data_IF_477143848282
#
_entry.id   IF_477143848282
#
_cell.length_a   1.000
_cell.length_b   1.000
_cell.length_c   1.000
_cell.angle_alpha   90.00
_cell.angle_beta   90.00
_cell.angle_gamma   90.00
#
_symmetry.space_group_name_H-M   'P 1'
#
loop_
_entity.id
_entity.type
_entity.pdbx_description
1 polymer ?
#
# COMPACT_ATOMS: atom_id res chain seq x y z
N UNK A 1 0.26 1.45 19.16
CA UNK A 1 -1.03 1.65 20.49
C UNK A 1 -2.81 1.64 19.97
N UNK A 2 -3.21 1.27 20.88
CA UNK A 2 -4.85 1.08 19.86
C UNK A 2 -5.56 2.47 20.22
N UNK A 3 -6.26 2.71 18.81
CA UNK A 3 -6.89 3.74 18.17
C UNK A 3 -8.27 3.38 17.84
N UNK A 4 -9.31 4.27 18.13
CA UNK A 4 -10.67 4.00 17.41
C UNK A 4 -11.03 4.23 16.15
N UNK A 5 -10.24 5.27 15.73
CA UNK A 5 -9.99 5.56 14.42
C UNK A 5 -8.43 5.41 13.71
N UNK A 6 -8.66 5.02 12.90
CA UNK A 6 -7.24 5.41 11.90
C UNK A 6 -7.92 6.32 10.46
N UNK A 7 -6.63 6.57 9.63
CA UNK A 7 -7.01 7.45 8.51
C UNK A 7 -6.06 7.21 7.25
N UNK A 8 -6.39 7.54 6.33
CA UNK A 8 -5.12 6.73 5.09
C UNK A 8 -5.93 7.99 4.62
N UNK A 9 -4.87 8.09 3.07
CA UNK A 9 -5.30 9.26 1.65
C UNK A 9 -5.64 8.41 0.88
N UNK A 10 -6.67 8.67 0.39
CA UNK A 10 -7.20 7.73 -0.76
C UNK A 10 -7.41 8.76 -2.07
N UNK A 11 -6.90 8.19 -3.33
CA UNK A 11 -7.57 8.90 -4.62
C UNK A 11 -8.97 8.23 -5.13
N UNK A 12 -9.55 9.71 -5.52
CA UNK A 12 -10.89 9.07 -6.05
C UNK A 12 -10.65 9.06 -7.53
N UNK A 13 -11.09 7.32 -7.88
CA UNK A 13 -10.45 7.39 -9.16
C UNK A 13 -11.28 7.55 -10.74
N UNK A 14 -12.28 8.85 -10.33
CA UNK A 14 -12.80 9.35 -11.57
C UNK A 14 -12.54 10.73 -11.29
N UNK A 15 -12.15 11.29 -10.22
CA UNK A 15 -12.03 13.18 -10.26
C UNK A 15 -10.04 13.05 -10.18
N UNK A 16 -9.58 12.26 -9.79
CA UNK A 16 -7.92 12.17 -9.22
C UNK A 16 -7.96 12.78 -8.39
N UNK A 17 -8.79 13.44 -7.38
CA UNK A 17 -8.72 13.78 -6.14
C UNK A 17 -8.30 13.16 -5.03
N UNK A 18 -7.77 13.89 -4.25
CA UNK A 18 -6.67 13.13 -2.60
C UNK A 18 -8.44 13.48 -2.00
N UNK A 19 -8.91 12.46 -0.72
CA UNK A 19 -9.39 13.22 0.22
C UNK A 19 -8.73 12.33 1.37
N UNK A 20 -8.92 12.60 2.64
CA UNK A 20 -8.62 11.80 3.86
C UNK A 20 -10.20 11.00 3.90
N UNK A 21 -9.78 9.24 4.13
CA UNK A 21 -10.93 8.27 4.41
C UNK A 21 -10.37 7.88 6.19
N UNK A 22 -11.43 7.64 6.04
CA UNK A 22 -11.42 7.33 8.28
C UNK A 22 -11.83 5.53 8.39
N UNK A 23 -11.29 5.01 8.94
CA UNK A 23 -11.76 3.74 9.51
C UNK A 23 -11.66 3.62 11.36
N UNK A 24 -12.96 2.43 11.41
CA UNK A 24 -12.91 2.27 12.68
C UNK A 24 -12.38 1.02 13.11
N UNK A 25 -11.91 1.54 14.26
CA UNK A 25 -10.73 -0.02 14.74
C UNK A 25 -11.56 -1.13 15.49
N UNK A 26 -13.07 -1.08 15.84
CA UNK A 26 -13.45 -2.13 16.66
C UNK A 26 -13.49 -3.13 16.53
N UNK A 27 -13.14 -3.88 15.88
CA UNK A 27 -13.02 -5.81 15.53
C UNK A 27 -12.31 -6.19 15.17
N UNK A 28 -11.18 -5.42 14.23
CA UNK A 28 -10.76 -5.86 12.96
C UNK A 28 -8.89 -6.07 13.34
N UNK A 29 -8.50 -6.12 14.52
CA UNK A 29 -7.07 -5.77 14.82
C UNK A 29 -6.13 -4.49 14.00
N UNK A 30 -7.06 -3.96 13.53
CA UNK A 30 -6.72 -2.72 12.65
C UNK A 30 -6.63 -1.52 13.43
N UNK A 31 -6.46 -1.33 14.68
CA UNK A 31 -6.78 -0.36 16.16
C UNK A 31 -5.56 -0.13 16.51
N UNK A 32 -4.38 -0.86 15.73
CA UNK A 32 -3.40 -0.57 16.24
C UNK A 32 -2.03 0.32 15.22
N UNK A 33 -1.75 1.14 16.04
CA UNK A 33 -0.75 2.39 15.58
C UNK A 33 0.52 2.15 15.59
N UNK A 34 1.58 2.57 14.58
CA UNK A 34 2.68 2.44 15.14
C UNK A 34 3.12 3.69 15.66
N UNK A 35 3.87 3.71 17.19
CA UNK A 35 4.63 4.58 17.89
C UNK A 35 5.47 4.63 17.31
N UNK A 36 6.19 5.87 17.40
CA UNK A 36 7.80 6.50 16.98
C UNK A 36 7.61 7.66 18.35
N UNK A 37 9.29 7.03 18.72
CA UNK A 37 9.64 8.55 19.66
C UNK A 37 10.73 9.10 18.98
N UNK A 38 9.76 10.98 19.24
CA UNK A 38 10.54 11.71 18.77
C UNK A 38 12.28 11.85 19.64
N UNK A 39 13.09 12.21 18.61
CA UNK A 39 14.51 12.45 19.14
C UNK A 39 14.85 13.74 18.84
N UNK A 40 15.46 14.09 20.14
CA UNK A 40 15.97 16.15 20.23
C UNK A 40 17.04 16.14 19.25
N UNK A 41 16.39 17.01 18.28
CA UNK A 41 17.31 17.89 17.60
C UNK A 41 18.52 19.11 17.74
N UNK A 42 18.10 19.55 18.61
CA UNK A 42 18.32 20.60 19.42
C UNK A 42 17.80 21.19 21.00
N UNK A 43 18.21 22.15 21.17
CA UNK A 43 17.50 22.45 22.95
C UNK A 43 15.84 22.58 22.87
N UNK A 44 15.31 23.01 21.67
CA UNK A 44 14.05 23.79 21.49
C UNK A 44 12.97 22.79 20.80
N UNK A 45 13.91 22.19 19.47
CA UNK A 45 13.43 21.03 18.85
C UNK A 45 13.59 19.75 18.84
N UNK A 46 12.23 18.77 18.58
CA UNK A 46 12.64 17.42 18.40
C UNK A 46 11.68 17.02 17.13
N UNK A 47 12.83 15.95 16.58
CA UNK A 47 12.69 15.50 15.10
C UNK A 47 12.10 13.70 14.83
N UNK A 48 11.56 13.90 14.27
CA UNK A 48 11.01 12.25 13.85
C UNK A 48 11.04 12.37 11.87
N UNK A 49 12.17 10.88 12.06
CA UNK A 49 12.20 10.51 10.59
C UNK A 49 11.85 8.70 10.47
N UNK A 50 11.52 8.50 9.47
CA UNK A 50 10.79 7.14 9.12
C UNK A 50 11.39 6.96 7.47
N UNK A 51 12.51 6.40 7.71
CA UNK A 51 12.72 5.36 5.84
C UNK A 51 11.38 5.35 4.92
N UNK A 52 10.52 4.80 5.36
CA UNK A 52 9.30 5.20 4.38
C UNK A 52 9.07 6.33 4.22
N UNK A 53 9.09 7.55 4.72
CA UNK A 53 8.70 8.93 4.25
C UNK A 53 10.27 9.77 4.35
N UNK A 54 9.74 10.83 2.65
CA UNK A 54 10.47 11.60 2.75
C UNK A 54 10.63 12.85 3.28
N UNK A 55 10.91 13.37 4.22
CA UNK A 55 11.06 14.23 4.89
C UNK A 55 10.95 13.90 6.96
N UNK A 56 11.07 15.25 7.24
CA UNK A 56 11.60 15.14 8.25
C UNK A 56 10.07 15.92 9.32
N UNK A 57 9.38 15.34 10.24
CA UNK A 57 8.68 15.98 11.37
C UNK A 57 9.63 17.16 12.43
N UNK A 58 9.24 17.93 12.73
CA UNK A 58 9.75 18.71 13.47
C UNK A 58 8.95 19.67 14.40
N UNK A 59 9.07 19.04 15.90
CA UNK A 59 8.29 19.65 16.72
C UNK A 59 9.23 20.94 17.02
N UNK A 60 8.63 22.18 17.28
CA UNK A 60 9.59 23.02 18.63
C UNK A 60 8.74 23.71 19.28
N UNK A 61 9.41 23.90 20.69
CA UNK A 61 8.75 23.98 21.47
C UNK A 61 8.41 25.56 22.06
N UNK A 62 9.49 26.27 21.46
CA UNK A 62 9.42 27.71 21.95
C UNK A 62 8.24 27.98 20.82
N UNK A 63 7.93 27.63 19.86
CA UNK A 63 6.86 27.97 19.03
C UNK A 63 5.33 27.02 19.18
N UNK A 64 5.60 26.21 20.10
CA UNK A 64 4.42 25.31 20.00
C UNK A 64 4.12 24.68 18.74
N UNK A 65 4.75 24.32 17.87
CA UNK A 65 4.31 24.06 16.68
C UNK A 65 5.09 22.62 16.29
N UNK A 66 4.10 21.94 15.52
CA UNK A 66 4.51 20.58 14.78
C UNK A 66 4.81 21.33 13.54
N UNK A 67 5.83 20.93 12.51
CA UNK A 67 5.94 21.26 11.48
C UNK A 67 6.41 19.87 10.55
N UNK A 68 6.60 19.59 9.51
CA UNK A 68 6.60 18.57 8.26
C UNK A 68 7.70 19.46 7.11
N UNK A 69 8.81 19.14 7.47
CA UNK A 69 9.98 19.54 6.68
C UNK A 69 10.63 18.58 5.72
N UNK A 70 10.64 19.16 4.08
CA UNK A 70 10.88 18.02 2.87
C UNK A 70 11.71 19.34 1.77
N UNK A 71 12.89 18.79 1.90
CA UNK A 71 13.67 19.83 0.62
C UNK A 71 13.94 21.25 1.66
N UNK A 72 13.24 22.18 0.38
CA UNK A 72 13.21 23.73 1.03
C UNK A 72 11.82 24.17 1.16
N UNK A 73 10.90 23.20 1.34
CA UNK A 73 9.65 23.04 1.99
C UNK A 73 9.49 23.11 3.30
N UNK A 74 8.31 23.56 4.05
CA UNK A 74 8.05 23.53 5.22
C UNK A 74 6.62 23.56 5.32
N UNK A 75 5.31 23.00 6.25
CA UNK A 75 4.34 22.59 6.40
C UNK A 75 3.86 22.70 7.78
N UNK A 76 3.44 23.66 7.91
CA UNK A 76 2.77 23.56 9.79
C UNK A 76 1.87 22.12 9.86
N UNK A 77 1.88 20.97 11.02
CA UNK A 77 1.01 20.29 10.59
C UNK A 77 0.79 20.33 12.18
N UNK A 78 0.97 20.80 12.97
CA UNK A 78 0.33 21.27 14.19
C UNK A 78 0.25 22.35 14.57
N UNK A 79 -0.44 23.94 15.01
CA UNK A 79 0.17 25.22 15.45
C UNK A 79 -0.02 25.43 17.02
N UNK A 80 -0.31 24.68 17.78
CA UNK A 80 -0.16 24.60 18.99
C UNK A 80 -1.21 24.65 19.86
N UNK A 81 -2.39 24.47 19.17
CA UNK A 81 -3.59 24.76 19.56
C UNK A 81 -4.56 23.59 19.81
N UNK A 82 -5.23 23.79 20.57
CA UNK A 82 -6.49 22.32 20.83
C UNK A 82 -7.22 21.92 20.14
N UNK A 83 -6.80 21.41 18.73
CA UNK A 83 -7.89 21.40 17.55
C UNK A 83 -7.18 22.09 16.26
N UNK A 84 -6.13 22.21 16.44
CA UNK A 84 -5.24 22.50 15.54
C UNK A 84 -5.66 21.80 14.18
N UNK A 85 -6.23 22.16 13.20
CA UNK A 85 -6.22 21.50 11.46
C UNK A 85 -5.56 22.59 10.52
N UNK A 86 -4.67 21.58 9.79
CA UNK A 86 -4.25 22.50 8.41
C UNK A 86 -4.59 20.99 7.31
N UNK A 87 -5.01 21.21 6.28
CA UNK A 87 -5.38 20.80 5.29
C UNK A 87 -4.56 21.07 4.48
N UNK A 88 -3.48 20.31 4.44
CA UNK A 88 -2.85 20.84 3.05
C UNK A 88 -3.29 20.70 2.30
N UNK A 89 -3.63 21.01 0.48
CA UNK A 89 -3.71 20.98 -0.54
C UNK A 89 -2.17 20.83 -1.66
N UNK A 90 -1.25 19.91 -1.94
CA UNK A 90 -0.71 20.00 -3.17
C UNK A 90 -0.44 18.71 -3.25
N UNK A 91 -0.77 19.04 -5.07
CA UNK A 91 -0.32 18.77 -5.85
C UNK A 91 1.11 17.35 -5.96
N UNK A 92 1.26 16.66 -6.03
CA UNK A 92 2.49 15.83 -6.32
C UNK A 92 3.11 14.81 -5.26
N UNK A 93 2.68 13.36 -5.35
CA UNK A 93 3.93 12.94 -4.67
C UNK A 93 3.85 12.29 -3.33
N UNK A 94 3.84 13.17 -2.23
CA UNK A 94 4.08 12.63 -0.90
C UNK A 94 3.21 14.03 0.11
N UNK A 95 1.82 14.22 -0.01
CA UNK A 95 1.08 15.25 0.48
C UNK A 95 1.48 14.84 2.12
N UNK A 96 1.40 15.30 3.12
CA UNK A 96 1.00 14.87 4.86
C UNK A 96 -0.35 15.57 5.02
N UNK A 97 -0.71 14.70 5.58
CA UNK A 97 -2.40 15.38 6.25
C UNK A 97 -2.60 15.27 7.41
N UNK A 98 -2.96 15.96 8.31
CA UNK A 98 -3.13 16.16 9.58
C UNK A 98 -4.89 16.54 10.02
N UNK A 99 -5.02 15.69 10.98
CA UNK A 99 -6.30 15.30 11.77
C UNK A 99 -6.04 14.08 12.97
N UNK A 100 -7.50 14.55 13.92
CA UNK A 100 -7.08 15.93 14.83
C UNK A 100 -6.20 15.66 15.95
N UNK A 101 -5.83 17.12 16.26
CA UNK A 101 -5.05 16.95 17.77
C UNK A 101 -5.98 17.61 18.88
N UNK A 102 -6.20 17.00 20.27
CA UNK A 102 -5.23 15.69 20.68
C UNK A 102 -5.73 14.43 20.08
N UNK A 103 -4.66 13.46 19.71
CA UNK A 103 -4.54 12.12 18.77
C UNK A 103 -6.31 11.50 19.91
N UNK A 104 -6.60 10.32 18.83
CA UNK A 104 -7.92 9.83 19.02
C UNK A 104 -7.89 9.28 21.16
N UNK A 105 -8.22 9.66 21.75
CA UNK A 105 -7.97 8.82 22.83
C UNK A 105 -8.25 7.36 22.96
N UNK A 106 -6.91 6.85 24.15
CA UNK A 106 -6.52 5.82 24.24
C UNK A 106 -7.99 5.34 24.58
N UNK A 107 -8.50 3.80 24.14
CA UNK A 107 -9.71 2.87 24.79
C UNK A 107 -9.63 2.84 26.32
N UNK A 108 -10.51 3.25 26.38
CA UNK A 108 -10.69 2.31 27.93
C UNK A 108 -11.36 1.08 27.81
N UNK A 109 -11.36 -0.01 28.96
CA UNK A 109 -11.93 -1.22 28.77
C UNK A 109 -13.30 -1.00 28.40
N UNK A 110 -14.13 -1.56 27.52
CA UNK A 110 -15.75 -0.64 26.85
C UNK A 110 -16.43 -1.19 27.74
N UNK A 111 -17.58 -0.42 28.21
CA UNK A 111 -19.13 -0.72 27.67
C UNK A 111 -19.59 0.74 26.81
N UNK A 112 -20.33 0.14 26.04
CA UNK A 112 -20.94 1.55 24.67
C UNK A 112 -21.30 2.19 25.27
N UNK A 113 -21.12 3.23 24.63
CA UNK A 113 -22.09 4.42 24.42
C UNK A 113 -21.89 4.90 23.01
N UNK A 114 -23.14 5.36 22.30
CA UNK A 114 -23.07 5.78 20.96
C UNK A 114 -22.17 7.18 20.76
N UNK A 115 -21.66 7.55 19.33
CA UNK A 115 -20.84 8.56 19.24
C UNK A 115 -21.52 9.70 18.26
N UNK A 116 -22.20 10.83 18.56
CA UNK A 116 -22.78 11.68 17.51
C UNK A 116 -22.16 11.90 16.34
N UNK A 117 -22.49 11.79 14.79
CA UNK A 117 -22.03 12.66 13.95
C UNK A 117 -22.15 13.92 13.64
N UNK A 118 -20.96 14.55 14.01
CA UNK A 118 -20.91 15.38 13.32
C UNK A 118 -19.75 14.90 12.40
N UNK A 119 -20.20 15.61 10.93
CA UNK A 119 -19.34 15.45 9.62
C UNK A 119 -18.27 15.34 9.16
N UNK A 120 -18.00 13.67 8.98
CA UNK A 120 -16.47 13.28 9.42
C UNK A 120 -16.36 13.02 7.68
N UNK A 121 -15.29 12.87 7.93
CA UNK A 121 -14.75 12.21 6.31
C UNK A 121 -15.41 10.36 6.08
N UNK A 122 -15.82 10.22 5.04
CA UNK A 122 -16.57 8.50 4.73
C UNK A 122 -15.74 7.28 5.63
N UNK A 123 -16.80 6.84 6.56
CA UNK A 123 -16.39 5.70 6.96
C UNK A 123 -16.69 4.67 6.47
N UNK A 124 -14.95 4.04 5.69
CA UNK A 124 -15.18 2.71 4.87
C UNK A 124 -15.21 1.34 5.79
N UNK A 125 -15.87 0.32 4.98
CA UNK A 125 -16.47 -0.86 5.75
C UNK A 125 -15.65 -1.85 4.88
N UNK A 126 -14.89 -1.67 3.48
CA UNK A 126 -14.03 -2.33 2.87
C UNK A 126 -12.94 -3.55 3.29
N UNK A 127 -12.65 -4.99 2.86
CA UNK A 127 -11.25 -5.90 3.75
C UNK A 127 -10.03 -4.47 3.53
N UNK A 128 -9.98 -3.95 4.80
CA UNK A 128 -8.96 -2.75 5.47
C UNK A 128 -7.62 -3.60 5.92
N UNK A 129 -6.44 -3.75 5.46
CA UNK A 129 -4.92 -4.44 6.30
C UNK A 129 -4.33 -3.22 7.06
N UNK A 130 -3.34 -3.69 7.82
CA UNK A 130 -2.43 -2.48 8.33
C UNK A 130 -1.29 -2.06 7.19
N UNK A 131 -1.05 -2.55 6.24
CA UNK A 131 -0.40 -2.61 5.06
C UNK A 131 -1.16 -1.25 4.58
N UNK A 132 -2.05 -0.91 4.42
CA UNK A 132 -3.38 0.32 3.91
C UNK A 132 -2.83 1.41 4.51
N UNK A 133 -2.11 1.40 5.76
CA UNK A 133 -2.07 2.93 6.95
C UNK A 133 -0.32 3.33 6.32
N UNK A 134 -0.14 4.37 6.31
CA UNK A 134 0.58 4.75 6.32
C UNK A 134 1.07 5.94 7.47
N UNK A 135 0.64 5.61 8.90
CA UNK A 135 0.32 6.77 9.88
C UNK A 135 1.68 6.37 11.44
N UNK A 136 1.38 7.19 12.14
CA UNK A 136 2.51 7.29 13.14
C UNK A 136 1.56 8.14 14.31
N UNK A 137 2.20 7.47 15.75
CA UNK A 137 1.79 8.05 16.31
C UNK A 137 3.31 8.49 17.24
N UNK A 138 3.59 10.02 17.10
CA UNK A 138 4.68 10.72 17.32
C UNK A 138 4.51 10.94 18.73
N UNK A 139 5.45 10.24 19.63
CA UNK A 139 5.83 10.67 21.30
C UNK A 139 6.87 11.32 21.86
N UNK A 140 6.46 12.46 22.24
CA UNK A 140 8.08 13.19 22.67
C UNK A 140 8.55 12.60 24.22
N UNK A 141 9.53 11.73 24.14
CA UNK A 141 9.95 11.19 25.57
C UNK A 141 9.82 11.75 26.63
N UNK A 142 9.91 13.07 26.61
CA UNK A 142 9.97 13.62 28.08
C UNK A 142 8.12 14.20 28.37
N UNK A 143 7.31 13.70 27.90
CA UNK A 143 6.20 14.38 27.79
C UNK A 143 5.73 15.54 27.76
N UNK A 144 6.47 16.66 27.39
CA UNK A 144 6.09 17.68 27.32
C UNK A 144 5.33 18.55 26.09
N UNK A 145 5.32 17.50 24.71
CA UNK A 145 4.56 17.69 23.75
C UNK A 145 3.56 16.71 23.59
N UNK A 146 2.52 16.83 23.52
CA UNK A 146 1.46 16.01 23.37
C UNK A 146 1.55 14.89 22.16
N UNK A 147 1.21 13.63 22.28
CA UNK A 147 1.63 12.55 21.17
C UNK A 147 0.07 12.92 20.34
N UNK A 148 0.84 12.89 19.11
CA UNK A 148 0.80 13.61 17.62
C UNK A 148 0.16 12.30 17.35
N UNK A 149 -0.69 12.71 16.31
CA UNK A 149 -1.64 11.30 15.45
C UNK A 149 -0.88 11.96 13.92
N UNK A 150 -0.14 11.52 13.29
CA UNK A 150 0.23 11.73 12.01
C UNK A 150 -0.21 10.87 10.67
N UNK A 151 -0.59 10.81 9.37
CA UNK A 151 -0.81 10.19 8.37
C UNK A 151 -0.31 11.14 7.20
N UNK A 152 0.15 9.81 6.31
CA UNK A 152 1.00 9.93 5.10
C UNK A 152 0.61 9.65 4.21
N UNK A 153 0.34 10.22 2.57
CA UNK A 153 0.17 9.71 1.62
C UNK A 153 1.07 8.63 1.24
N UNK A 154 0.94 7.62 0.64
CA UNK A 154 2.14 6.50 -0.05
C UNK A 154 2.61 7.21 -0.61
N UNK A 155 4.13 6.24 -1.37
CA UNK A 155 4.81 7.13 -2.12
C UNK A 155 4.18 6.46 -3.01
N UNK A 156 4.30 7.29 -4.44
CA UNK A 156 3.70 6.62 -5.41
C UNK A 156 4.39 5.54 -6.19
N UNK A 157 3.53 4.79 -6.88
CA UNK A 157 4.03 3.31 -7.74
C UNK A 157 5.56 4.10 -8.36
N UNK A 158 6.68 3.11 -8.23
CA UNK A 158 7.81 3.64 -9.95
C UNK A 158 7.76 3.11 -10.94
N UNK A 159 8.43 2.96 -11.74
CA UNK A 159 8.36 2.38 -12.90
C UNK A 159 9.15 1.14 -13.03
N UNK A 160 8.40 -0.07 -13.08
CA UNK A 160 9.42 -1.51 -13.33
C UNK A 160 9.05 -1.99 -11.72
N UNK A 161 8.88 -1.10 -11.14
CA UNK A 161 8.72 -1.59 -9.18
C UNK A 161 8.26 -3.21 -9.37
N UNK A 162 8.89 -3.57 -8.35
CA UNK A 162 8.20 -5.30 -8.25
C UNK A 162 8.56 -5.29 -6.43
N UNK A 163 7.24 -5.88 -5.78
CA UNK A 163 6.73 -6.53 -4.59
C UNK A 163 6.01 -7.14 -4.73
N UNK A 164 5.62 -7.71 -3.22
CA UNK A 164 4.32 -8.18 -3.31
C UNK A 164 3.14 -6.97 -3.80
N UNK A 165 1.88 -7.89 -4.70
CA UNK A 165 0.77 -6.93 -4.71
C UNK A 165 0.01 -6.45 -4.00
N UNK A 166 -0.23 -6.68 -2.84
CA UNK A 166 -0.56 -5.83 -1.38
C UNK A 166 0.15 -4.68 -1.33
N UNK A 167 1.29 -4.92 -1.57
CA UNK A 167 2.94 -3.64 -1.12
C UNK A 167 2.27 -2.51 -2.11
N UNK A 168 1.64 -2.55 -3.44
CA UNK A 168 1.22 -1.82 -4.04
C UNK A 168 -0.20 -0.96 -4.25
N UNK A 169 -1.29 -1.67 -2.73
CA UNK A 169 -2.93 -1.10 -2.58
C UNK A 169 -2.36 0.23 -1.73
N UNK A 170 -3.32 0.98 -1.79
CA UNK A 170 -3.26 2.66 -1.38
C UNK A 170 -2.24 3.70 -2.37
N UNK A 171 -1.25 3.07 -3.31
CA UNK A 171 -0.43 3.46 -3.75
C UNK A 171 -1.08 4.24 -4.95
N UNK A 172 -0.71 5.72 -5.07
CA UNK A 172 -0.99 6.39 -6.32
C UNK A 172 -0.10 5.71 -7.62
N UNK A 173 -0.57 5.16 -8.45
CA UNK A 173 -0.25 4.62 -10.21
C UNK A 173 0.16 5.77 -11.29
N UNK A 174 -0.31 7.09 -10.61
CA UNK A 174 -0.12 8.27 -11.28
C UNK A 174 -0.59 8.96 -12.91
N UNK A 175 -1.57 7.53 -13.20
CA UNK A 175 -2.35 6.88 -14.10
C UNK A 175 -0.93 6.29 -15.24
N UNK A 176 0.00 6.16 -15.10
CA UNK A 176 0.70 5.84 -15.90
C UNK A 176 1.35 4.32 -15.83
N UNK A 177 0.59 3.25 -14.79
CA UNK A 177 0.94 2.63 -14.21
C UNK A 177 0.06 1.39 -14.08
N UNK A 178 -0.10 -0.02 -14.34
CA UNK A 178 -1.06 -1.02 -14.00
C UNK A 178 0.28 -2.07 -13.34
N UNK A 179 -0.21 -2.50 -12.10
CA UNK A 179 -0.04 -3.25 -11.93
C UNK A 179 -0.24 -5.26 -11.80
N UNK A 180 0.96 -6.28 -12.16
CA UNK A 180 0.38 -7.48 -12.67
C UNK A 180 0.82 -8.37 -12.29
N UNK A 181 -0.11 -9.42 -11.74
CA UNK A 181 0.61 -10.41 -10.84
C UNK A 181 1.22 -11.71 -12.04
N UNK A 182 2.75 -11.56 -11.37
CA UNK A 182 3.44 -12.87 -11.98
C UNK A 182 3.93 -13.62 -11.30
N UNK A 183 3.35 -15.28 -11.27
CA UNK A 183 2.80 -15.53 -12.29
C UNK A 183 1.11 -14.73 -11.73
N UNK A 184 -0.10 -15.18 -12.65
CA UNK A 184 -1.26 -14.55 -12.52
C UNK A 184 -2.01 -14.60 -11.70
N UNK A 185 -2.56 -14.23 -11.57
CA UNK A 185 -3.51 -14.10 -9.63
C UNK A 185 -4.50 -15.18 -9.57
N UNK A 186 -5.21 -15.23 -10.93
CA UNK A 186 -6.18 -16.56 -11.03
C UNK A 186 -5.27 -18.25 -11.16
N UNK A 187 -3.92 -18.51 -11.58
CA UNK A 187 -3.06 -19.13 -11.73
C UNK A 187 -2.80 -19.83 -10.34
N UNK A 188 -2.14 -18.52 -9.58
CA UNK A 188 -2.03 -18.71 -7.84
C UNK A 188 -3.43 -19.51 -7.15
N UNK A 189 -4.38 -18.43 -7.40
CA UNK A 189 -5.81 -19.33 -7.00
C UNK A 189 -5.84 -20.67 -6.95
N UNK A 190 -6.02 -20.88 -8.22
CA UNK A 190 -5.95 -22.57 -8.35
C UNK A 190 -5.23 -23.49 -8.13
N UNK A 191 -3.84 -23.14 -8.17
CA UNK A 191 -3.17 -23.58 -7.09
C UNK A 191 -3.10 -23.75 -5.82
N UNK A 192 -3.34 -22.59 -4.89
CA UNK A 192 -3.47 -22.69 -3.43
C UNK A 192 -4.93 -23.08 -3.43
N UNK A 193 -6.28 -23.47 -3.76
CA UNK A 193 -7.33 -24.16 -3.66
C UNK A 193 -6.82 -25.65 -4.16
N UNK A 194 -5.99 -26.00 -4.98
CA UNK A 194 -5.34 -27.27 -5.01
C UNK A 194 -4.70 -27.91 -3.99
N UNK A 195 -3.70 -26.93 -3.38
CA UNK A 195 -2.97 -27.31 -2.23
C UNK A 195 -3.96 -27.48 -1.28
N UNK A 196 -4.71 -26.45 -0.62
CA UNK A 196 -5.29 -25.86 0.32
C UNK A 196 -6.59 -26.31 0.63
N UNK A 197 -6.89 -26.88 0.42
CA UNK A 197 -8.88 -27.61 -0.08
C UNK A 197 -9.77 -27.13 1.05
N UNK A 198 -9.24 -26.99 2.37
CA UNK A 198 -9.70 -26.87 3.23
C UNK A 198 -9.98 -24.96 3.73
N UNK A 199 -9.56 -24.73 2.99
CA UNK A 199 -9.04 -23.00 3.39
C UNK A 199 -10.34 -22.45 3.13
N UNK A 200 -10.56 -21.46 3.05
CA UNK A 200 -11.80 -20.62 2.90
C UNK A 200 -11.08 -19.31 1.93
N UNK A 201 -12.36 -19.05 0.73
CA UNK A 201 -11.94 -18.75 -0.30
C UNK A 201 -11.47 -17.21 0.21
N UNK A 202 -11.84 -16.41 1.08
CA UNK A 202 -11.18 -15.57 1.64
C UNK A 202 -9.97 -15.13 2.25
N UNK A 203 -9.05 -16.13 2.50
CA UNK A 203 -7.98 -16.43 3.30
C UNK A 203 -7.30 -17.03 1.54
N UNK A 204 -7.58 -17.48 0.70
CA UNK A 204 -7.06 -17.69 -0.47
C UNK A 204 -6.76 -16.19 -1.08
N UNK A 205 -7.49 -15.48 -1.45
CA UNK A 205 -7.64 -13.95 -1.59
C UNK A 205 -6.72 -13.31 -0.99
N UNK A 206 -6.92 -13.66 0.40
CA UNK A 206 -5.52 -12.37 1.08
C UNK A 206 -4.20 -13.26 0.71
N UNK A 207 -4.02 -14.29 0.37
CA UNK A 207 -2.24 -15.57 -0.17
C UNK A 207 -2.30 -14.88 -1.27
N UNK A 208 -3.14 -14.40 -2.67
CA UNK A 208 -3.05 -13.95 -3.12
C UNK A 208 -2.21 -12.66 -3.52
N UNK A 209 -2.49 -12.13 -2.25
CA UNK A 209 -1.96 -10.25 -2.18
C UNK A 209 -0.42 -10.38 -1.94
N UNK A 210 0.36 -11.63 -1.59
CA UNK A 210 1.40 -12.04 -1.39
C UNK A 210 2.16 -12.68 -2.62
N UNK A 211 1.95 -12.37 -3.92
CA UNK A 211 2.62 -12.81 -5.05
C UNK A 211 3.12 -11.53 -5.23
N UNK A 212 4.13 -12.16 -6.25
CA UNK A 212 5.47 -11.47 -6.58
C UNK A 212 4.05 -10.06 -7.67
N UNK A 213 4.51 -9.25 -8.02
CA UNK A 213 3.64 -8.30 -8.83
C UNK A 213 4.94 -7.56 -9.57
N UNK A 214 4.73 -6.52 -10.62
CA UNK A 214 5.56 -5.95 -11.29
C UNK A 214 5.12 -4.74 -11.76
N UNK A 215 4.86 -3.24 -11.60
CA UNK A 215 4.63 -2.07 -12.33
C UNK A 215 4.61 -2.21 -13.27
N UNK A 216 3.98 -2.21 -14.41
CA UNK A 216 4.72 -1.38 -15.80
C UNK A 216 3.77 -0.96 -16.43
N UNK A 217 4.11 -0.33 -17.22
CA UNK A 217 3.20 0.74 -18.17
C UNK A 217 1.71 0.25 -18.83
N UNK A 218 0.52 0.99 -18.41
CA UNK A 218 -0.61 0.87 -18.79
C UNK A 218 -0.57 0.41 -20.04
N UNK A 219 -0.41 0.60 -21.34
CA UNK A 219 0.07 0.22 -22.22
C UNK A 219 0.43 -1.15 -22.49
N UNK A 220 1.53 -1.53 -22.09
CA UNK A 220 2.24 -2.51 -21.95
C UNK A 220 1.27 -3.48 -21.24
N UNK A 221 0.60 -3.66 -19.91
CA UNK A 221 -0.08 -4.47 -19.46
C UNK A 221 -1.24 -4.64 -20.23
N UNK A 222 -2.50 -4.01 -20.92
CA UNK A 222 -3.38 -3.98 -21.45
C UNK A 222 -2.74 -4.46 -23.40
N UNK A 223 -1.79 -4.72 -23.81
CA UNK A 223 -1.65 -5.12 -25.24
C UNK A 223 -1.06 -6.22 -24.97
N UNK A 224 0.13 -6.42 -24.12
CA UNK A 224 1.04 -7.95 -23.98
C UNK A 224 0.60 -8.63 -22.72
N UNK A 225 0.28 -8.00 -21.61
CA UNK A 225 0.26 -9.08 -20.55
C UNK A 225 -0.69 -10.32 -20.85
N UNK A 226 -0.62 -11.72 -20.95
CA UNK A 226 -1.15 -12.17 -20.38
C UNK A 226 -2.36 -12.44 -19.51
N UNK A 227 -1.68 -11.97 -18.44
CA UNK A 227 -2.19 -11.97 -17.09
C UNK A 227 -4.22 -10.84 -17.37
N UNK A 228 -3.36 -9.72 -17.93
CA UNK A 228 -4.44 -8.70 -18.34
C UNK A 228 -6.22 -9.37 -19.07
N UNK A 229 -7.22 -8.77 -18.61
CA UNK A 229 -8.36 -9.31 -19.42
C UNK A 229 -9.19 -10.80 -18.95
N UNK A 230 -8.44 -11.27 -18.69
CA UNK A 230 -8.42 -13.19 -18.73
C UNK A 230 -8.16 -13.76 -20.20
N UNK A 231 -6.80 -12.85 -20.89
CA UNK A 231 -6.72 -13.97 -21.54
C UNK A 231 -6.13 -15.01 -21.83
N UNK A 232 -5.98 -15.07 -20.43
CA UNK A 232 -5.33 -16.71 -19.79
C UNK A 232 -6.54 -17.66 -20.16
N UNK A 233 -7.47 -17.42 -19.83
CA UNK A 233 -9.06 -18.00 -20.17
C UNK A 233 -9.31 -18.67 -21.39
N UNK A 234 -8.39 -19.05 -22.80
CA UNK A 234 -8.29 -19.75 -23.76
C UNK A 234 -7.98 -20.95 -23.68
N UNK A 235 -8.77 -22.12 -24.39
CA UNK A 235 -8.84 -23.27 -23.83
C UNK A 235 -8.18 -24.16 -24.94
N UNK A 236 -7.21 -24.91 -25.11
CA UNK A 236 -6.25 -25.44 -26.09
C UNK A 236 -6.58 -27.41 -25.74
N UNK A 237 -6.14 -27.84 -26.70
CA UNK A 237 -6.51 -29.26 -26.50
C UNK A 237 -5.32 -29.84 -26.10
N UNK A 238 -5.33 -30.91 -25.26
CA UNK A 238 -4.50 -31.57 -25.16
C UNK A 238 -4.12 -32.91 -25.88
N UNK A 239 -2.69 -33.39 -26.15
CA UNK A 239 -2.58 -34.75 -26.68
C UNK A 239 -3.39 -35.65 -26.48
N UNK A 240 -4.37 -36.00 -25.25
CA UNK A 240 -5.12 -36.72 -24.80
C UNK A 240 -6.55 -36.44 -25.36
N UNK A 241 -7.16 -35.31 -25.51
CA UNK A 241 -8.12 -34.75 -26.21
C UNK A 241 -9.03 -33.75 -25.44
N UNK A 242 -8.48 -33.75 -24.29
CA UNK A 242 -8.66 -32.64 -23.16
C UNK A 242 -8.75 -31.46 -23.47
N UNK A 243 -9.54 -30.58 -22.46
CA UNK A 243 -9.12 -28.96 -23.08
C UNK A 243 -8.35 -28.42 -21.77
N UNK A 244 -7.63 -28.00 -21.75
CA UNK A 244 -7.13 -27.48 -20.23
C UNK A 244 -7.00 -25.72 -20.85
N UNK A 245 -7.00 -24.87 -20.01
CA UNK A 245 -7.04 -23.46 -20.15
C UNK A 245 -5.32 -22.98 -19.71
N UNK A 246 -4.79 -22.14 -20.27
CA UNK A 246 -3.48 -21.62 -20.16
C UNK A 246 -3.46 -21.27 -18.70
N UNK A 247 -4.17 -20.85 -17.20
CA UNK A 247 -4.07 -20.75 -16.26
C UNK A 247 -4.33 -21.87 -15.42
N UNK A 248 -5.00 -22.95 -16.02
CA UNK A 248 -4.46 -24.26 -15.33
C UNK A 248 -3.09 -25.11 -15.38
N UNK A 249 -2.63 -24.57 -16.21
CA UNK A 249 -1.40 -24.95 -16.80
C UNK A 249 -0.24 -24.35 -16.07
N UNK A 250 -0.82 -23.30 -15.67
CA UNK A 250 0.31 -22.37 -15.08
C UNK A 250 -0.26 -22.71 -13.84
N UNK A 251 -0.90 -22.97 -13.04
CA UNK A 251 -0.93 -23.25 -11.55
C UNK A 251 -0.54 -24.97 -11.58
N UNK A 252 -0.13 -25.50 -12.64
CA UNK A 252 0.30 -26.62 -12.44
C UNK A 252 2.30 -26.35 -12.37
N UNK A 253 2.82 -25.56 -13.04
CA UNK A 253 4.01 -25.11 -12.70
C UNK A 253 4.52 -23.64 -12.38
N UNK A 254 4.05 -22.58 -11.23
CA UNK A 254 3.99 -21.80 -10.75
C UNK A 254 5.58 -21.11 -10.92
N UNK A 255 6.56 -21.74 -11.23
CA UNK A 255 7.95 -21.04 -11.91
C UNK A 255 8.19 -21.04 -12.95
N UNK A 256 7.71 -21.67 -13.96
CA UNK A 256 7.48 -21.80 -14.78
C UNK A 256 6.11 -20.72 -15.64
N UNK A 257 5.48 -20.16 -14.93
CA UNK A 257 4.66 -19.43 -15.33
C UNK A 257 4.97 -18.43 -15.02
N UNK A 258 5.55 -17.96 -14.30
CA UNK A 258 6.66 -16.84 -13.91
C UNK A 258 7.13 -16.23 -14.98
N UNK A 259 8.60 -17.37 -15.68
CA UNK A 259 8.92 -17.31 -16.96
C UNK A 259 8.27 -16.85 -18.25
N UNK A 260 7.59 -17.45 -18.79
CA UNK A 260 6.19 -17.47 -19.39
C UNK A 260 5.55 -15.86 -19.55
N UNK A 261 5.00 -15.68 -18.18
CA UNK A 261 3.91 -14.60 -18.35
C UNK A 261 5.00 -13.26 -18.17
N UNK A 262 5.79 -13.32 -17.34
CA UNK A 262 7.28 -12.15 -17.57
C UNK A 262 8.11 -11.55 -19.23
N UNK A 263 7.92 -13.05 -19.82
CA UNK A 263 8.59 -13.16 -21.33
C UNK A 263 7.86 -12.11 -22.24
N UNK A 264 6.49 -12.56 -22.18
CA UNK A 264 5.64 -11.82 -22.58
C UNK A 264 5.65 -10.22 -22.74
N UNK A 265 5.89 -9.48 -21.39
CA UNK A 265 6.00 -8.15 -20.81
C UNK A 265 7.16 -8.09 -21.52
N UNK A 266 8.67 -8.40 -21.18
CA UNK A 266 9.31 -8.20 -21.25
C UNK A 266 9.95 -7.32 -22.99
N UNK A 267 9.03 -8.72 -23.87
CA UNK A 267 8.95 -8.48 -25.32
C UNK A 267 9.05 -6.97 -25.59
N UNK A 268 7.38 -6.63 -25.38
CA UNK A 268 7.45 -5.17 -25.07
C UNK A 268 8.09 -4.16 -24.72
N UNK A 269 7.95 -4.44 -23.30
CA UNK A 269 9.58 -3.65 -22.80
C UNK A 269 10.53 -3.10 -23.32
N UNK A 270 10.56 -4.43 -23.83
CA UNK A 270 12.54 -3.90 -24.54
C UNK A 270 11.62 -3.05 -26.13
N UNK A 271 10.93 -3.43 -27.16
CA UNK A 271 9.76 -2.93 -27.93
C UNK A 271 9.78 -1.57 -28.25
N UNK A 272 9.25 -0.99 -26.86
CA UNK A 272 8.10 0.07 -27.14
C UNK A 272 8.77 1.00 -26.16
N UNK A 273 9.47 0.28 -24.92
CA UNK A 273 10.23 1.75 -23.67
C UNK A 273 11.89 1.10 -24.34
N UNK A 274 12.91 0.09 -24.93
CA UNK A 274 14.00 0.66 -24.66
C UNK A 274 14.74 -0.13 -23.51
N UNK A 275 13.90 -0.72 -22.64
CA UNK A 275 14.27 -1.40 -21.33
C UNK A 275 15.33 -2.57 -21.57
N UNK A 276 16.31 -2.12 -20.87
CA UNK A 276 17.67 -3.31 -21.19
C UNK A 276 17.37 -4.52 -20.81
N UNK A 277 18.31 -5.60 -21.60
CA UNK A 277 17.79 -7.23 -20.95
C UNK A 277 18.73 -7.36 -19.40
N UNK A 278 19.24 -6.96 -19.36
CA UNK A 278 19.99 -6.66 -17.71
C UNK A 278 18.80 -6.27 -16.96
N UNK A 279 18.03 -5.35 -17.00
CA UNK A 279 16.85 -4.85 -15.95
C UNK A 279 15.81 -5.42 -16.56
N UNK A 280 15.30 -6.13 -17.64
CA UNK A 280 14.46 -7.34 -17.20
C UNK A 280 14.84 -8.61 -17.03
N UNK A 281 16.19 -8.98 -16.56
CA UNK A 281 16.40 -10.00 -15.40
C UNK A 281 16.60 -9.63 -14.61
N UNK A 282 16.85 -8.14 -13.83
CA UNK A 282 16.98 -8.00 -12.74
C UNK A 282 15.35 -8.35 -11.94
N UNK A 283 14.59 -7.83 -12.91
CA UNK A 283 13.13 -8.59 -12.38
C UNK A 283 12.38 -9.69 -12.56
N UNK A 284 12.98 -10.25 -13.71
CA UNK A 284 12.53 -11.58 -13.45
C UNK A 284 13.33 -11.91 -12.24
N UNK A 285 15.01 -11.84 -12.02
CA UNK A 285 15.42 -12.53 -10.89
C UNK A 285 14.77 -12.30 -9.50
N UNK A 286 14.00 -11.03 -8.91
CA UNK A 286 13.20 -10.28 -8.30
C UNK A 286 11.79 -10.91 -7.84
N UNK A 287 11.17 -11.13 -8.84
CA UNK A 287 9.69 -12.11 -8.85
C UNK A 287 9.78 -13.41 -8.44
N UNK A 288 11.07 -14.06 -9.18
CA UNK A 288 11.36 -15.41 -8.59
C UNK A 288 11.99 -15.32 -7.03
N UNK A 289 12.47 -14.40 -6.94
CA UNK A 289 12.84 -13.90 -5.27
C UNK A 289 11.69 -14.03 -4.30
N UNK A 290 10.86 -13.46 -4.44
CA UNK A 290 9.49 -13.08 -3.93
C UNK A 290 8.65 -14.04 -3.73
N UNK A 291 8.59 -14.82 -4.65
CA UNK A 291 7.46 -16.06 -4.94
C UNK A 291 8.01 -17.15 -4.08
N UNK A 292 9.42 -17.04 -4.13
CA UNK A 292 10.48 -18.39 -2.81
C UNK A 292 9.94 -18.30 -2.16
N UNK A 293 10.20 -17.09 -1.71
CA UNK A 293 9.93 -16.51 -0.23
C UNK A 293 8.59 -16.52 0.26
N UNK A 294 7.56 -16.68 -0.50
CA UNK A 294 6.24 -16.99 -0.46
C UNK A 294 5.79 -18.40 -0.18
N UNK A 295 6.87 -18.63 -0.69
CA UNK A 295 6.38 -20.41 -0.35
C UNK A 295 5.69 -20.77 -1.52
N UNK A 296 5.51 -20.81 -2.56
CA UNK A 296 4.59 -20.83 -4.09
C UNK A 296 5.36 -21.79 -4.64
N UNK A 297 6.74 -22.05 -4.93
CA UNK A 297 7.55 -23.27 -5.52
C UNK A 297 8.74 -23.07 -4.69
#
# INVERSE_FOLDING_TARGET
MRTRVRFRIEEDPESGNWFPAAMSGGKSGLDWVRVRFAKQLDKETWGFEDPSIKGTFVWSRSAGQGKFEWGASQTTVHDGSAGGSTAYTHSGTAGVWGLPNPAPESLPPVPGTPIPEEQGPNIETLPIEDRDFNDFIIVDPMGVVPAIYVYFQKASVRDLEVDYYGNFEGRSRQGLYEVDHIPSKEAVRIYLKGTYPNLKDDIIEQMTDRVAAVAIPIEVHRQCSETYGGKNNSKFRTQDGGLVTQKVLDASNLEAAVDANWDVNAECLRNEYGVSDEKIEEIRAKLHELNRKAGLY
#
